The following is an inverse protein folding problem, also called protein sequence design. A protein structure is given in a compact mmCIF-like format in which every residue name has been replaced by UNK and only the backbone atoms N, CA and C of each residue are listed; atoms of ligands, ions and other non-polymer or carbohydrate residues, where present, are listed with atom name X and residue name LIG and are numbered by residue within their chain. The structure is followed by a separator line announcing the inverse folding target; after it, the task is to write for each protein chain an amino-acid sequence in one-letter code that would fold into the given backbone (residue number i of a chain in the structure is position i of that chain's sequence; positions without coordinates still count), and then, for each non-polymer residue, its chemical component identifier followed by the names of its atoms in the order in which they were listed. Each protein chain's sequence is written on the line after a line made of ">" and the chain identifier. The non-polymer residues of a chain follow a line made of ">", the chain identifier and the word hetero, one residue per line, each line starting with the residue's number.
data_IF_260368885675
#
_entry.id   IF_260368885675
#
_cell.length_a   1.000
_cell.length_b   1.000
_cell.length_c   1.000
_cell.angle_alpha   90.00
_cell.angle_beta   90.00
_cell.angle_gamma   90.00
#
_symmetry.space_group_name_H-M   'P 1'
#
loop_
_entity.id
_entity.type
_entity.pdbx_description
1 polymer ?
#
# COMPACT_ATOMS: atom_id res chain seq x y z
N UNK A 1 45.69 -2.93 -22.73
CA UNK A 1 44.78 -2.68 -21.24
C UNK A 1 43.05 -2.18 -21.71
N UNK A 2 42.22 -3.26 -21.50
CA UNK A 2 41.29 -3.13 -22.18
C UNK A 2 40.25 -2.67 -20.43
N UNK A 3 39.74 -1.56 -20.45
CA UNK A 3 38.67 -0.57 -19.68
C UNK A 3 37.14 -1.24 -19.77
N UNK A 4 36.80 -2.10 -19.10
CA UNK A 4 35.26 -1.94 -19.17
C UNK A 4 34.56 -1.17 -18.32
N UNK A 5 33.79 -0.11 -19.00
CA UNK A 5 32.47 0.24 -18.44
C UNK A 5 31.81 -0.44 -17.65
N UNK A 6 31.65 -0.43 -16.37
CA UNK A 6 30.69 -0.78 -15.41
C UNK A 6 29.19 0.42 -15.93
N UNK A 7 28.37 -0.56 -16.78
CA UNK A 7 27.29 0.13 -16.49
C UNK A 7 26.37 0.01 -15.18
N UNK A 8 26.20 1.27 -14.40
CA UNK A 8 25.72 1.31 -13.33
C UNK A 8 24.28 1.08 -13.64
N UNK A 9 23.50 -0.24 -13.02
CA UNK A 9 22.28 -0.26 -13.41
C UNK A 9 21.56 1.01 -12.07
N UNK A 10 21.07 1.96 -12.53
CA UNK A 10 20.01 2.69 -11.42
C UNK A 10 18.74 1.97 -11.48
N UNK A 11 19.17 1.32 -10.05
CA UNK A 11 17.82 0.74 -9.76
C UNK A 11 17.14 1.65 -8.56
N UNK A 12 15.99 2.25 -9.12
CA UNK A 12 15.48 2.70 -8.20
C UNK A 12 14.52 1.76 -7.53
N UNK A 13 14.89 1.74 -5.92
CA UNK A 13 13.82 1.27 -4.69
C UNK A 13 12.44 1.24 -5.20
N UNK A 14 11.45 0.08 -4.79
CA UNK A 14 10.72 0.35 -5.10
C UNK A 14 9.86 1.08 -4.08
N UNK A 15 10.34 0.93 -2.48
CA UNK A 15 9.70 1.89 -1.80
C UNK A 15 11.15 2.41 -1.60
N UNK A 16 11.13 3.71 -1.54
CA UNK A 16 12.58 4.63 -1.05
C UNK A 16 12.59 4.79 0.51
N UNK A 17 13.80 4.74 1.21
CA UNK A 17 13.89 5.18 2.59
C UNK A 17 12.93 6.25 2.66
N UNK A 18 12.29 6.60 3.84
CA UNK A 18 11.56 7.41 4.46
C UNK A 18 12.67 8.98 4.42
N UNK A 19 13.71 9.02 4.22
CA UNK A 19 14.83 9.82 4.71
C UNK A 19 15.10 10.52 3.24
N UNK A 20 14.76 10.36 1.98
CA UNK A 20 14.68 11.00 1.04
C UNK A 20 13.68 11.96 0.54
N UNK A 21 13.69 13.27 0.72
CA UNK A 21 12.46 14.32 0.60
C UNK A 21 11.35 14.07 -0.95
N UNK A 22 10.98 12.75 -0.56
CA UNK A 22 9.71 13.40 -1.76
C UNK A 22 9.08 14.45 -1.88
N UNK A 23 9.17 15.09 -2.82
CA UNK A 23 8.63 16.48 -3.10
C UNK A 23 6.98 16.45 -2.78
N UNK A 24 6.82 17.47 -2.02
CA UNK A 24 5.97 17.56 -1.01
C UNK A 24 4.57 17.82 -1.74
N UNK A 25 4.17 17.60 -3.00
CA UNK A 25 3.15 18.38 -3.99
C UNK A 25 1.93 16.99 -3.53
N UNK A 26 1.28 16.55 -2.55
CA UNK A 26 0.53 15.97 -1.97
C UNK A 26 -1.04 15.84 -2.66
N UNK A 27 -1.41 15.06 -3.75
CA UNK A 27 -2.41 14.78 -4.19
C UNK A 27 -3.28 13.77 -3.23
N UNK A 28 -4.05 14.83 -2.43
CA UNK A 28 -5.27 14.05 -1.42
C UNK A 28 -6.58 14.42 -2.22
N UNK A 29 -7.19 13.09 -2.52
CA UNK A 29 -8.53 12.27 -2.79
C UNK A 29 -9.27 13.80 -2.37
N UNK A 30 -10.36 14.08 -2.89
CA UNK A 30 -11.31 14.76 -2.56
C UNK A 30 -12.47 14.87 -1.47
N UNK A 31 -12.50 13.15 -1.83
CA UNK A 31 -13.66 12.49 -0.73
C UNK A 31 -13.81 12.90 0.61
N UNK A 32 -12.75 13.70 1.07
CA UNK A 32 -11.85 13.10 2.44
C UNK A 32 -12.48 14.59 3.16
N UNK A 33 -12.66 15.56 2.71
CA UNK A 33 -12.81 16.94 3.07
C UNK A 33 -14.46 16.70 3.57
N UNK A 34 -15.22 15.63 2.62
CA UNK A 34 -16.79 14.75 3.98
C UNK A 34 -15.60 14.26 5.10
N UNK A 35 -15.33 13.06 5.00
CA UNK A 35 -14.76 12.13 6.17
C UNK A 35 -14.14 13.09 7.14
N UNK A 36 -13.51 14.13 6.88
CA UNK A 36 -12.85 14.71 8.19
C UNK A 36 -13.90 15.76 8.93
N UNK A 37 -15.58 16.15 8.45
CA UNK A 37 -16.39 16.77 8.82
C UNK A 37 -17.43 15.41 9.71
N UNK A 38 -17.38 14.49 9.23
CA UNK A 38 -18.46 13.48 9.56
C UNK A 38 -18.04 12.82 10.69
N UNK A 39 -16.49 12.85 11.18
CA UNK A 39 -16.16 11.93 12.01
C UNK A 39 -15.26 12.62 13.15
N UNK A 40 -15.62 13.33 14.21
CA UNK A 40 -14.77 14.13 15.21
C UNK A 40 -13.82 12.76 15.84
N UNK A 41 -12.67 13.40 15.59
CA UNK A 41 -11.86 12.47 16.00
C UNK A 41 -11.16 11.14 15.71
N UNK A 42 -11.98 10.63 14.27
CA UNK A 42 -10.80 9.38 14.04
C UNK A 42 -9.59 10.30 13.55
N UNK A 43 -8.18 9.39 14.46
CA UNK A 43 -7.11 9.50 13.74
C UNK A 43 -6.77 9.21 12.50
N UNK A 44 -7.26 10.07 11.39
CA UNK A 44 -6.55 9.43 9.72
C UNK A 44 -4.99 9.35 9.87
N UNK A 45 -4.66 8.52 9.52
CA UNK A 45 -2.84 8.57 9.27
C UNK A 45 -3.36 8.51 7.69
N UNK A 46 -1.85 8.84 7.41
CA UNK A 46 -1.02 9.28 6.17
C UNK A 46 -0.02 8.59 5.25
N UNK A 47 -0.36 7.51 4.41
CA UNK A 47 0.51 7.02 3.98
C UNK A 47 1.40 7.60 2.75
N UNK A 48 2.48 7.95 2.22
CA UNK A 48 2.93 8.36 1.13
C UNK A 48 3.46 7.03 0.13
N UNK A 49 2.96 6.93 -0.99
CA UNK A 49 3.32 6.14 -2.11
C UNK A 49 3.71 6.63 -3.16
N UNK A 50 4.93 6.15 -3.57
CA UNK A 50 5.50 6.36 -5.13
C UNK A 50 3.78 5.25 -5.99
N UNK A 51 3.76 6.43 -7.26
CA UNK A 51 2.80 5.58 -8.07
C UNK A 51 2.93 4.01 -8.09
N UNK A 52 4.22 3.47 -8.60
CA UNK A 52 4.88 2.35 -8.84
C UNK A 52 4.26 1.11 -7.61
N UNK A 53 4.15 1.79 -6.50
CA UNK A 53 4.18 1.34 -4.67
C UNK A 53 2.35 1.54 -5.25
N UNK A 54 1.54 2.41 -5.19
CA UNK A 54 -0.10 2.20 -5.39
C UNK A 54 -0.23 1.51 -6.79
N UNK A 55 -0.12 0.83 -7.55
CA UNK A 55 -0.19 0.34 -8.61
C UNK A 55 0.16 -1.60 -7.84
N UNK A 56 1.24 -1.55 -7.38
CA UNK A 56 1.62 -2.66 -6.62
C UNK A 56 0.29 -3.30 -5.58
N UNK A 57 0.41 -2.14 -4.49
CA UNK A 57 -0.64 -2.28 -3.42
C UNK A 57 -2.13 -2.60 -3.87
N UNK A 58 -2.28 -1.89 -5.06
CA UNK A 58 -3.91 -2.29 -5.52
C UNK A 58 -4.03 -3.46 -6.43
N UNK A 59 -2.96 -4.34 -6.72
CA UNK A 59 -2.88 -5.25 -7.23
C UNK A 59 -2.88 -6.54 -6.12
N UNK A 60 -2.25 -6.33 -5.38
CA UNK A 60 -2.14 -7.27 -4.22
C UNK A 60 -3.61 -7.48 -3.29
N UNK A 61 -3.90 -6.18 -3.61
CA UNK A 61 -5.76 -5.67 -2.48
C UNK A 61 -6.53 -6.51 -4.17
N UNK A 62 -6.70 -6.21 -5.00
CA UNK A 62 -7.36 -6.92 -6.08
C UNK A 62 -7.12 -8.44 -6.39
N UNK A 63 -6.20 -9.00 -6.03
CA UNK A 63 -5.82 -10.21 -5.49
C UNK A 63 -6.59 -10.95 -4.60
N UNK A 64 -6.45 -10.13 -3.19
CA UNK A 64 -6.75 -10.57 -2.69
C UNK A 64 -7.72 -10.67 -2.11
N UNK A 65 -9.35 -9.69 -2.72
CA UNK A 65 -10.53 -9.34 -2.85
C UNK A 65 -10.52 -10.48 -3.70
N UNK A 66 -10.40 -10.65 -4.80
CA UNK A 66 -10.90 -12.12 -5.62
C UNK A 66 -10.95 -13.36 -4.75
N UNK A 67 -10.09 -13.58 -4.06
CA UNK A 67 -9.79 -14.46 -3.56
C UNK A 67 -10.21 -15.05 -2.17
N UNK A 68 -11.12 -13.65 -1.45
CA UNK A 68 -12.20 -13.42 -1.13
C UNK A 68 -13.20 -13.42 -1.43
N UNK A 69 -13.63 -12.98 -2.36
CA UNK A 69 -14.98 -13.25 -3.81
C UNK A 69 -15.05 -14.47 -3.63
N UNK A 70 -13.83 -15.71 -4.12
CA UNK A 70 -14.36 -17.11 -4.39
C UNK A 70 -14.51 -17.69 -3.07
N UNK A 71 -13.73 -17.38 -2.20
CA UNK A 71 -14.13 -18.46 -0.37
C UNK A 71 -14.94 -17.86 0.47
N UNK A 72 -15.94 -16.57 0.16
CA UNK A 72 -16.88 -16.18 0.96
C UNK A 72 -18.15 -16.71 1.14
N UNK A 73 -18.63 -17.22 0.10
CA UNK A 73 -19.76 -17.91 -0.13
C UNK A 73 -19.87 -18.84 1.44
N UNK A 74 -18.70 -18.56 1.88
CA UNK A 74 -19.33 -19.68 3.80
C UNK A 74 -18.87 -19.33 4.93
N UNK A 75 -18.60 -17.17 5.18
CA UNK A 75 -18.73 -16.72 5.94
C UNK A 75 -19.09 -15.28 6.23
N UNK A 76 -20.32 -14.81 7.02
CA UNK A 76 -20.55 -12.98 7.00
C UNK A 76 -19.33 -12.41 7.43
N UNK A 77 -18.24 -12.61 8.05
CA UNK A 77 -16.98 -11.70 8.59
C UNK A 77 -16.58 -11.30 7.09
N UNK A 78 -16.47 -12.36 6.43
CA UNK A 78 -15.77 -11.57 5.04
C UNK A 78 -16.75 -10.90 4.04
N UNK A 79 -17.66 -10.40 4.00
CA UNK A 79 -18.74 -9.66 3.80
C UNK A 79 -18.32 -8.07 3.81
N UNK A 80 -18.30 -7.66 5.44
CA UNK A 80 -17.44 -6.80 5.85
C UNK A 80 -15.95 -6.20 5.43
N UNK A 81 -15.08 -7.21 5.17
CA UNK A 81 -13.57 -7.15 4.87
C UNK A 81 -13.93 -6.85 3.06
N UNK A 82 -14.61 -7.36 2.37
CA UNK A 82 -14.85 -7.23 1.13
C UNK A 82 -14.96 -6.23 0.55
N UNK A 83 -16.19 -5.70 1.32
CA UNK A 83 -16.84 -3.97 1.51
C UNK A 83 -15.23 -3.14 1.98
N UNK A 84 -14.68 -3.34 2.72
CA UNK A 84 -13.65 -2.20 3.21
C UNK A 84 -12.75 -2.28 2.17
N UNK A 85 -12.69 -3.15 1.77
CA UNK A 85 -11.31 -3.80 0.74
C UNK A 85 -11.67 -3.05 -0.88
N UNK A 86 -12.76 -3.48 -0.80
CA UNK A 86 -13.54 -2.63 -2.25
C UNK A 86 -13.62 -1.09 -2.26
N UNK A 87 -13.50 -0.36 -1.23
CA UNK A 87 -13.79 0.90 -1.01
C UNK A 87 -12.04 1.63 -0.83
N UNK A 88 -11.30 0.31 -0.20
CA UNK A 88 -9.78 1.01 -0.44
C UNK A 88 -9.07 0.41 -1.56
N UNK A 89 -9.63 -0.28 -2.30
CA UNK A 89 -9.21 -0.41 -3.62
C UNK A 89 -9.92 0.93 -4.84
N UNK A 90 -10.62 1.45 -4.64
CA UNK A 90 -11.34 2.50 -5.53
C UNK A 90 -10.29 3.66 -4.89
N UNK A 91 -10.36 3.67 -3.49
CA UNK A 91 -9.48 5.44 -3.45
C UNK A 91 -8.11 4.55 -4.51
N UNK A 92 -7.74 4.12 -4.36
CA UNK A 92 -6.24 3.52 -4.93
C UNK A 92 -6.74 3.57 -6.31
N UNK A 93 -7.30 3.11 -6.93
CA UNK A 93 -7.78 3.09 -8.01
C UNK A 93 -7.40 4.83 -8.68
N UNK A 94 -8.59 5.61 -7.89
CA UNK A 94 -8.86 7.26 -8.04
C UNK A 94 -7.76 8.09 -8.14
N UNK A 95 -6.51 7.38 -7.06
CA UNK A 95 -5.14 8.45 -6.84
C UNK A 95 -4.79 8.03 -8.39
N UNK A 96 -4.28 6.52 -8.89
CA UNK A 96 -3.52 6.34 -10.35
C UNK A 96 -4.46 7.09 -11.29
N UNK A 97 -5.77 7.21 -10.88
CA UNK A 97 -6.35 8.25 -12.17
C UNK A 97 -5.81 9.59 -12.63
N UNK A 98 -5.47 9.50 -11.13
CA UNK A 98 -4.50 11.32 -11.18
C UNK A 98 -3.10 11.61 -12.01
N UNK A 99 -2.32 10.27 -11.86
CA UNK A 99 -1.04 9.57 -12.56
C UNK A 99 -1.40 10.33 -13.80
N UNK A 100 -2.18 9.86 -14.10
CA UNK A 100 -2.17 9.91 -16.02
C UNK A 100 -2.34 12.15 -16.41
N UNK A 101 -2.75 12.67 -15.22
CA UNK A 101 -2.86 14.04 -15.32
C UNK A 101 -1.30 14.76 -15.38
N UNK A 102 -0.19 13.86 -15.22
CA UNK A 102 1.11 14.10 -15.49
C UNK A 102 2.08 15.13 -14.12
N UNK A 103 1.18 15.70 -13.55
CA UNK A 103 1.65 16.60 -12.28
C UNK A 103 2.37 15.54 -11.09
N UNK A 104 2.47 14.61 -10.57
CA UNK A 104 3.03 13.84 -9.52
C UNK A 104 3.39 12.94 -9.30
N UNK A 105 4.49 12.52 -8.41
CA UNK A 105 5.19 11.35 -8.52
C UNK A 105 5.28 10.41 -7.58
N UNK A 106 4.22 10.67 -6.50
CA UNK A 106 3.65 9.79 -5.48
C UNK A 106 2.31 10.79 -4.96
N UNK A 107 1.70 9.64 -4.16
CA UNK A 107 0.35 9.75 -3.84
C UNK A 107 -0.26 9.60 -2.44
N UNK A 108 -0.40 10.36 -1.82
CA UNK A 108 -0.57 10.01 -0.49
C UNK A 108 -2.41 9.77 0.08
N UNK A 109 -1.91 8.29 0.33
CA UNK A 109 -2.73 7.21 0.98
C UNK A 109 -3.70 7.75 2.28
N UNK A 110 -4.95 8.27 2.65
CA UNK A 110 -5.33 8.29 4.27
C UNK A 110 -6.27 6.98 4.82
N UNK A 111 -5.57 6.74 5.42
CA UNK A 111 -5.99 5.15 6.58
C UNK A 111 -6.77 5.35 7.68
N UNK A 112 -7.83 4.45 8.03
CA UNK A 112 -8.42 4.85 9.18
C UNK A 112 -7.45 3.51 10.04
N UNK A 113 -7.38 3.09 10.91
CA UNK A 113 -6.72 1.89 11.64
C UNK A 113 -7.41 0.91 11.29
N UNK A 114 -8.49 0.66 11.00
CA UNK A 114 -8.99 -0.67 10.37
C UNK A 114 -8.25 -0.76 8.60
N UNK A 115 -8.51 0.24 8.20
CA UNK A 115 -7.67 0.36 6.73
C UNK A 115 -6.28 -0.24 6.97
N UNK A 116 -5.71 -0.32 7.82
CA UNK A 116 -3.76 -0.39 8.31
C UNK A 116 -4.20 -1.86 8.74
N UNK A 117 -5.09 -1.95 9.29
CA UNK A 117 -4.95 -3.30 10.38
C UNK A 117 -5.06 -4.57 8.99
N UNK A 118 -6.37 -4.17 7.99
CA UNK A 118 -6.55 -4.54 6.81
C UNK A 118 -5.67 -4.68 6.14
N UNK A 119 -4.96 -3.93 5.59
CA UNK A 119 -3.79 -3.83 4.79
C UNK A 119 -2.48 -5.03 5.01
N UNK A 120 -2.28 -4.43 6.33
CA UNK A 120 -1.44 -5.65 7.42
C UNK A 120 -1.47 -7.31 6.98
N UNK A 121 -2.97 -7.10 7.09
CA UNK A 121 -3.57 -8.95 7.47
C UNK A 121 -3.22 -9.04 5.24
N UNK A 122 -3.83 -8.12 4.47
CA UNK A 122 -3.73 -8.60 2.93
C UNK A 122 -1.67 -8.82 2.33
N UNK A 123 -1.13 -7.98 2.95
CA UNK A 123 0.60 -7.92 2.69
C UNK A 123 1.11 -9.29 3.27
N UNK A 124 0.69 -9.66 4.71
CA UNK A 124 0.88 -10.52 5.60
C UNK A 124 0.32 -12.27 4.44
N UNK A 125 -0.65 -12.18 3.96
CA UNK A 125 -0.93 -13.26 3.01
C UNK A 125 -0.55 -13.40 1.86
N UNK A 126 -0.25 -12.29 1.58
CA UNK A 126 0.50 -12.36 -0.13
C UNK A 126 2.09 -12.26 0.15
N UNK A 127 2.65 -12.35 0.84
CA UNK A 127 3.63 -12.96 1.81
C UNK A 127 3.89 -13.75 1.63
N UNK A 128 3.17 -14.68 2.26
CA UNK A 128 2.87 -16.33 2.88
C UNK A 128 2.54 -16.93 1.33
N UNK A 129 2.07 -16.27 0.41
CA UNK A 129 1.60 -16.81 -0.80
C UNK A 129 2.94 -16.84 -2.23
N UNK A 130 3.42 -15.29 -1.93
CA UNK A 130 4.76 -15.76 -2.67
C UNK A 130 6.33 -16.35 -2.36
N UNK A 131 6.40 -16.88 -0.52
CA UNK A 131 7.29 -17.35 -0.27
C UNK A 131 6.58 -18.91 -1.04
N UNK A 132 5.67 -19.44 -0.99
CA UNK A 132 5.24 -20.69 -1.27
C UNK A 132 5.17 -20.91 -2.75
N UNK A 133 4.48 -20.03 -3.54
CA UNK A 133 4.23 -20.54 -4.98
C UNK A 133 5.20 -20.29 -5.94
N UNK A 134 6.24 -18.98 -5.22
CA UNK A 134 6.88 -18.30 -6.39
C UNK A 134 8.49 -18.83 -5.99
N UNK A 135 9.35 -19.50 -7.52
CA UNK A 135 10.49 -20.16 -7.29
C UNK A 135 11.42 -19.44 -6.81
N UNK A 136 12.60 -19.31 -5.98
CA UNK A 136 13.60 -18.56 -5.87
C UNK A 136 14.25 -17.72 -6.73
N UNK A 137 14.03 -16.28 -6.76
CA UNK A 137 14.82 -15.35 -7.74
C UNK A 137 15.34 -13.85 -6.80
N UNK A 138 16.36 -13.46 -7.39
CA UNK A 138 16.66 -12.34 -6.79
C UNK A 138 15.27 -11.00 -7.04
N UNK A 139 14.69 -11.22 -7.84
CA UNK A 139 13.60 -9.95 -8.43
C UNK A 139 12.54 -10.51 -7.16
N UNK A 140 12.09 -11.89 -6.82
CA UNK A 140 11.32 -12.16 -5.91
C UNK A 140 11.71 -12.01 -4.43
N UNK A 141 12.90 -12.22 -4.25
CA UNK A 141 13.49 -11.84 -2.53
C UNK A 141 13.48 -9.99 -2.67
N UNK A 142 13.74 -9.50 -3.70
CA UNK A 142 13.65 -7.94 -3.63
C UNK A 142 12.01 -7.57 -3.30
N UNK A 143 11.26 -8.29 -3.98
CA UNK A 143 9.89 -7.80 -3.76
C UNK A 143 9.26 -8.48 -2.69
N UNK A 144 9.46 -9.70 -2.08
CA UNK A 144 9.72 -9.98 -0.27
C UNK A 144 10.23 -8.86 0.43
N UNK A 145 11.55 -8.57 0.28
CA UNK A 145 12.04 -7.12 0.90
C UNK A 145 11.41 -5.61 1.30
N UNK A 146 10.65 -5.39 -0.38
CA UNK A 146 9.64 -4.38 -0.67
C UNK A 146 9.01 -4.42 0.64
N UNK A 147 8.31 -5.50 0.17
CA UNK A 147 6.58 -5.27 0.86
C UNK A 147 6.85 -6.11 2.42
N UNK A 148 7.90 -5.94 2.77
CA UNK A 148 8.30 -6.48 4.71
C UNK A 148 8.54 -4.90 4.85
N UNK A 149 8.93 -4.22 4.25
CA UNK A 149 9.30 -2.40 4.42
C UNK A 149 8.11 -1.91 4.67
N UNK A 150 7.32 -2.03 4.03
CA UNK A 150 5.93 -1.39 3.59
C UNK A 150 4.91 -2.16 4.47
N UNK A 151 5.39 -3.37 5.28
CA UNK A 151 4.44 -3.51 6.13
C UNK A 151 4.76 -2.96 7.62
N UNK A 152 6.53 -3.35 8.03
CA UNK A 152 6.60 -2.86 9.20
C UNK A 152 6.65 -1.37 9.19
N UNK A 153 6.18 -0.53 8.13
CA UNK A 153 5.76 0.83 7.86
C UNK A 153 4.46 0.90 8.70
N UNK A 154 3.49 -0.19 8.24
CA UNK A 154 2.16 0.06 8.50
C UNK A 154 2.27 -0.80 10.14
N UNK A 155 2.30 -1.62 10.21
CA UNK A 155 2.22 -1.61 11.70
C UNK A 155 3.02 -0.74 12.72
N UNK A 156 3.78 -0.10 12.51
CA UNK A 156 4.38 1.29 13.28
C UNK A 156 3.59 2.54 13.52
N UNK A 157 2.73 2.37 12.32
CA UNK A 157 1.39 3.55 11.78
C UNK A 157 0.39 2.90 12.83
N UNK A 158 0.00 1.65 12.90
CA UNK A 158 -0.77 1.33 13.64
C UNK A 158 -0.24 1.20 15.32
N UNK A 159 0.61 1.04 15.39
CA UNK A 159 1.42 0.94 17.00
C UNK A 159 0.95 2.60 17.51
N UNK A 160 1.58 3.77 16.62
CA UNK A 160 1.10 5.01 16.92
C UNK A 160 -0.21 5.57 17.12
N UNK A 161 -0.93 5.01 16.48
CA UNK A 161 -2.76 4.59 17.05
C UNK A 161 -3.07 4.36 18.16
N UNK A 162 -2.17 2.87 18.14
CA UNK A 162 -2.79 2.52 19.67
C UNK A 162 -2.58 3.44 20.54
N UNK A 163 -1.02 3.65 20.82
CA UNK A 163 -0.63 4.39 21.78
C UNK A 163 -0.76 5.97 21.87
N UNK A 164 -1.40 6.66 20.93
CA UNK A 164 -1.74 7.95 20.65
C UNK A 164 -3.11 8.11 21.78
N UNK A 165 -3.77 7.04 22.09
CA UNK A 165 -5.32 6.68 22.81
C UNK A 165 -5.19 6.65 24.33
N UNK A 166 -4.24 7.90 24.44
CA UNK A 166 -3.98 7.88 25.96
C UNK A 166 -4.79 9.25 26.79
#
# INVERSE_FOLDING_TARGET
>A
MRRQKKQQQNTTPLFPKTNDSLPTTNLVWPAYDQLRQSDRALLVLRLCLSFNDVRVVETIVGSYLSYLEHTSRLKPSHRVKIQRLSGLRMRLYGLLAHEQKGAFSSAALLLTLEDLELLNEVLEAFLTLIKRLTVRSQERDELVQALRFLQRTIEDMIQIQLNGVE
#
